data_IF_165674260187
#
_entry.id   IF_165674260187
#
_cell.length_a   1.000
_cell.length_b   1.000
_cell.length_c   1.000
_cell.angle_alpha   90.00
_cell.angle_beta   90.00
_cell.angle_gamma   90.00
#
_symmetry.space_group_name_H-M   'P 1'
#
loop_
_entity.id
_entity.type
_entity.pdbx_description
1 polymer ?
#
# COMPACT_ATOMS: atom_id res chain seq x y z
N UNK A 1 -0.46 20.45 8.36
CA UNK A 1 0.66 20.58 8.68
C UNK A 1 1.04 18.92 9.57
N UNK A 2 2.15 18.17 8.79
CA UNK A 2 2.44 16.79 9.50
C UNK A 2 2.52 16.69 11.41
N UNK A 3 2.37 15.82 11.92
CA UNK A 3 2.31 15.18 13.29
C UNK A 3 3.76 15.21 13.57
N UNK A 4 4.43 15.31 14.57
CA UNK A 4 5.58 15.03 14.48
C UNK A 4 5.89 13.60 14.76
N UNK A 5 5.04 12.05 14.60
CA UNK A 5 5.14 10.70 13.87
C UNK A 5 5.41 11.10 12.81
N UNK A 6 4.26 11.76 12.33
CA UNK A 6 4.55 11.83 10.86
C UNK A 6 6.13 12.20 10.20
N UNK A 7 6.66 13.58 11.15
CA UNK A 7 7.61 14.02 10.43
C UNK A 7 9.13 12.92 10.58
N UNK A 8 9.16 12.38 11.75
CA UNK A 8 10.29 10.92 12.34
C UNK A 8 9.68 9.71 11.01
N UNK A 9 8.28 9.53 10.63
CA UNK A 9 7.96 8.67 9.92
C UNK A 9 8.96 8.88 8.40
N UNK A 10 8.75 10.23 7.80
CA UNK A 10 9.61 10.57 6.81
C UNK A 10 11.14 10.32 6.83
N UNK A 11 11.59 11.17 7.80
CA UNK A 11 12.78 11.33 8.32
C UNK A 11 13.91 9.81 8.02
N UNK A 12 12.92 8.33 8.98
CA UNK A 12 12.92 7.41 8.58
C UNK A 12 12.99 6.13 7.73
N UNK A 13 12.06 6.51 6.90
CA UNK A 13 11.53 6.25 5.33
C UNK A 13 12.99 6.23 4.88
N UNK A 14 12.81 7.52 4.38
CA UNK A 14 13.80 8.26 3.57
C UNK A 14 15.73 7.51 3.70
N UNK A 15 15.63 7.81 5.50
CA UNK A 15 16.73 7.20 5.64
C UNK A 15 17.13 5.70 5.43
N UNK A 16 15.92 4.82 5.39
CA UNK A 16 15.49 3.58 5.16
C UNK A 16 15.82 2.88 3.58
N UNK A 17 15.75 3.91 2.76
CA UNK A 17 15.66 4.17 0.97
C UNK A 17 17.23 4.43 0.88
N UNK A 18 17.62 5.23 1.79
CA UNK A 18 19.17 5.96 1.30
C UNK A 18 20.30 4.83 2.04
N UNK A 19 20.10 4.02 3.19
CA UNK A 19 21.07 2.77 3.41
C UNK A 19 20.62 1.82 2.75
N UNK A 20 19.59 1.45 1.91
CA UNK A 20 19.23 0.04 0.79
C UNK A 20 19.89 0.29 -0.47
N UNK A 21 20.13 1.95 -0.67
CA UNK A 21 21.02 2.11 -2.32
C UNK A 21 22.80 2.56 -1.86
N UNK A 22 22.91 3.33 -0.84
CA UNK A 22 24.39 3.34 -0.12
C UNK A 22 25.13 2.07 -0.95
N UNK A 23 25.47 0.82 -0.77
CA UNK A 23 25.85 0.23 -1.53
C UNK A 23 26.41 0.31 -2.88
N UNK A 24 25.39 0.52 -3.96
CA UNK A 24 25.68 0.48 -5.23
C UNK A 24 26.38 1.68 -5.64
N UNK A 25 25.78 3.26 -4.54
CA UNK A 25 26.05 4.25 -4.64
C UNK A 25 28.14 4.36 -4.64
N UNK A 26 27.76 3.92 -3.57
CA UNK A 26 29.87 3.86 -2.93
C UNK A 26 30.19 3.07 -3.67
N UNK A 27 30.13 1.58 -4.50
CA UNK A 27 30.65 1.41 -5.65
C UNK A 27 30.85 1.56 -7.33
N UNK A 28 29.82 2.86 -7.40
CA UNK A 28 29.99 3.63 -8.26
C UNK A 28 31.25 5.07 -8.05
N UNK A 29 31.64 4.69 -7.37
CA UNK A 29 32.55 5.55 -6.72
C UNK A 29 33.89 5.08 -6.33
N UNK A 30 34.12 3.94 -7.25
CA UNK A 30 35.24 3.22 -7.24
C UNK A 30 35.35 2.40 -5.88
N UNK A 31 34.50 2.97 -4.57
CA UNK A 31 34.94 2.71 -2.93
C UNK A 31 34.87 0.35 -3.12
N UNK A 32 35.68 0.11 -3.13
CA UNK A 32 35.39 -1.50 -3.34
C UNK A 32 35.06 -2.41 -2.30
N UNK A 33 34.06 -1.82 -1.43
CA UNK A 33 34.20 -2.17 -0.16
C UNK A 33 33.38 -3.59 -0.01
N UNK A 34 32.73 -3.73 -1.20
CA UNK A 34 32.19 -5.28 -0.94
C UNK A 34 33.17 -6.31 -2.07
N UNK A 35 34.01 -6.14 -2.35
CA UNK A 35 35.02 -7.21 -2.14
C UNK A 35 35.81 -7.32 -1.23
N UNK A 36 36.30 -6.13 -0.25
CA UNK A 36 36.88 -6.34 0.31
C UNK A 36 36.66 -6.96 1.89
N UNK A 37 35.08 -7.38 2.30
CA UNK A 37 34.66 -7.79 3.09
C UNK A 37 33.55 -8.47 3.32
N UNK A 38 32.81 -8.63 1.53
CA UNK A 38 31.39 -9.22 1.46
C UNK A 38 31.77 -10.18 0.29
N UNK A 39 32.38 -11.53 0.14
CA UNK A 39 31.85 -12.20 -0.71
C UNK A 39 30.42 -12.50 -1.68
N UNK A 40 29.52 -12.17 -0.46
CA UNK A 40 28.17 -12.46 -1.28
C UNK A 40 27.50 -10.85 -0.57
N UNK A 41 27.20 -10.55 -1.99
CA UNK A 41 26.31 -9.20 -1.88
C UNK A 41 24.99 -9.24 -1.11
N UNK A 42 24.50 -10.26 -1.20
CA UNK A 42 22.47 -10.37 -0.29
C UNK A 42 23.13 -10.24 1.10
N UNK A 43 24.49 -10.82 1.38
CA UNK A 43 24.95 -10.69 3.13
C UNK A 43 24.96 -9.06 2.92
N UNK A 44 25.85 -8.58 2.49
CA UNK A 44 25.81 -6.98 2.79
C UNK A 44 24.46 -6.12 3.37
N UNK A 45 23.64 -6.25 2.38
CA UNK A 45 21.98 -5.84 2.68
C UNK A 45 21.55 -6.33 3.62
N UNK A 46 21.37 -7.53 4.04
CA UNK A 46 21.14 -8.54 5.45
C UNK A 46 21.66 -7.49 6.78
N UNK A 47 23.06 -7.23 6.73
CA UNK A 47 23.42 -6.59 7.76
C UNK A 47 23.54 -5.02 7.71
N UNK A 48 23.33 -4.13 6.62
CA UNK A 48 22.90 -3.49 6.87
C UNK A 48 22.32 -2.91 7.36
N UNK A 49 20.58 -3.84 7.13
CA UNK A 49 19.35 -3.73 7.14
C UNK A 49 19.27 -3.73 9.06
N UNK A 50 20.29 -4.83 9.36
CA UNK A 50 20.25 -5.40 10.57
C UNK A 50 20.99 -4.03 11.55
N UNK A 51 21.78 -3.45 11.12
CA UNK A 51 22.59 -2.58 11.76
C UNK A 51 21.52 -1.39 11.49
N UNK A 52 20.78 -0.58 10.76
CA UNK A 52 20.04 0.25 10.70
C UNK A 52 18.85 -0.15 11.80
N UNK A 53 18.19 -1.16 11.95
CA UNK A 53 17.12 -1.79 12.86
C UNK A 53 17.76 -1.37 14.23
N UNK A 54 19.21 -1.84 14.50
CA UNK A 54 19.75 -1.68 16.06
C UNK A 54 19.96 -0.12 15.88
N UNK A 55 20.20 1.00 15.26
CA UNK A 55 20.48 2.31 15.19
C UNK A 55 18.91 2.80 15.31
N UNK A 56 17.90 1.99 15.07
CA UNK A 56 16.40 2.86 15.30
C UNK A 56 15.72 2.22 16.77
N UNK A 57 16.42 0.81 17.39
CA UNK A 57 16.28 0.55 18.43
C UNK A 57 17.07 1.79 19.36
N UNK A 58 18.24 2.10 19.00
CA UNK A 58 19.20 3.04 19.89
C UNK A 58 18.65 4.44 19.67
N UNK A 59 17.83 5.24 18.86
CA UNK A 59 17.50 6.51 18.86
C UNK A 59 16.03 6.68 19.52
N UNK A 60 15.52 5.65 19.29
CA UNK A 60 13.85 5.72 19.38
C UNK A 60 13.13 5.11 20.55
N UNK A 61 12.63 5.57 20.92
CA UNK A 61 11.81 4.90 22.36
C UNK A 61 10.00 4.95 21.87
N UNK A 62 9.20 4.02 22.57
CA UNK A 62 7.91 3.83 22.83
C UNK A 62 7.34 3.99 21.36
N UNK A 63 6.16 4.00 21.69
CA UNK A 63 5.03 4.79 20.01
C UNK A 63 6.28 5.06 18.76
N UNK A 64 6.89 6.10 19.26
CA UNK A 64 7.88 6.53 18.07
C UNK A 64 9.22 5.58 17.45
N UNK A 65 9.24 4.53 18.58
CA UNK A 65 10.29 3.62 17.88
C UNK A 65 9.25 2.50 17.08
N UNK A 66 7.78 2.74 17.29
CA UNK A 66 7.04 1.80 16.63
C UNK A 66 7.18 2.31 15.26
N UNK A 67 6.52 3.63 14.89
CA UNK A 67 6.75 4.29 14.41
C UNK A 67 7.75 4.00 13.29
N UNK A 68 8.91 4.32 13.53
CA UNK A 68 10.04 4.94 13.04
C UNK A 68 10.69 3.18 11.96
N UNK A 69 10.85 2.03 12.98
CA UNK A 69 10.98 0.86 12.57
C UNK A 69 10.22 0.37 11.81
N UNK A 70 8.93 0.73 11.39
CA UNK A 70 7.90 0.24 10.36
C UNK A 70 8.25 1.16 9.08
N UNK A 71 8.48 2.69 9.29
CA UNK A 71 8.59 3.39 7.92
C UNK A 71 10.08 3.16 7.89
N UNK A 72 11.57 2.65 8.28
CA UNK A 72 12.36 2.40 7.91
C UNK A 72 12.56 1.04 7.16
N UNK A 73 12.15 0.02 7.73
CA UNK A 73 11.34 -1.07 6.80
C UNK A 73 11.24 -0.90 5.72
N UNK A 74 9.97 -0.13 5.57
CA UNK A 74 8.59 0.22 4.22
C UNK A 74 10.29 0.94 3.33
N UNK A 75 10.95 2.28 3.95
CA UNK A 75 11.63 2.51 3.11
C UNK A 75 12.89 1.77 2.79
N UNK A 76 13.66 0.95 3.59
CA UNK A 76 14.55 -0.06 2.85
C UNK A 76 14.15 -1.07 2.03
N UNK A 77 12.70 -1.44 2.22
CA UNK A 77 12.17 -2.27 1.00
C UNK A 77 11.94 -1.82 -0.24
N UNK A 78 11.37 -0.57 -0.50
CA UNK A 78 12.12 0.31 -1.67
C UNK A 78 12.60 0.74 -2.15
N UNK A 79 14.20 0.71 -1.26
CA UNK A 79 15.46 0.91 -2.06
C UNK A 79 15.68 -0.41 -2.52
N UNK A 80 15.29 -1.49 -1.61
CA UNK A 80 15.94 -2.60 -2.49
C UNK A 80 15.35 -3.48 -4.11
N UNK A 81 13.88 -2.50 -3.65
CA UNK A 81 13.14 -2.99 -4.89
C UNK A 81 13.75 -2.14 -5.84
N UNK A 82 14.22 -1.32 -6.11
CA UNK A 82 14.37 -0.24 -6.97
C UNK A 82 16.22 -0.96 -7.03
N UNK A 83 16.62 -1.27 -6.27
CA UNK A 83 18.27 -2.03 -7.01
C UNK A 83 17.77 -3.25 -7.53
N UNK A 84 16.71 -4.29 -7.40
CA UNK A 84 16.30 -5.81 -7.83
C UNK A 84 16.50 -5.19 -9.78
N UNK A 85 15.31 -4.19 -9.50
CA UNK A 85 14.90 -3.43 -11.01
C UNK A 85 16.22 -3.17 -12.05
N UNK A 86 17.16 -2.35 -10.94
CA UNK A 86 18.31 -1.97 -11.99
C UNK A 86 19.54 -2.86 -12.51
N UNK A 87 19.65 -3.90 -11.04
CA UNK A 87 20.50 -4.74 -10.90
C UNK A 87 20.54 -6.45 -11.24
N UNK A 88 18.86 -6.52 -11.30
CA UNK A 88 18.75 -8.35 -11.08
C UNK A 88 18.35 -8.63 -12.48
N UNK A 89 18.38 -9.93 -12.88
CA UNK A 89 18.31 -10.25 -14.31
C UNK A 89 16.77 -10.06 -14.56
N UNK A 90 16.88 -9.91 -15.92
CA UNK A 90 15.24 -9.49 -16.33
C UNK A 90 13.86 -9.92 -15.63
N UNK A 91 13.97 -11.40 -15.57
CA UNK A 91 13.32 -11.99 -14.72
C UNK A 91 12.84 -11.54 -13.50
N UNK A 92 13.77 -10.94 -13.00
CA UNK A 92 13.19 -10.40 -11.14
C UNK A 92 12.94 -8.86 -11.49
N UNK A 93 13.12 -7.79 -12.65
CA UNK A 93 13.02 -6.27 -12.32
C UNK A 93 11.46 -5.96 -11.81
N UNK A 94 10.69 -6.91 -12.57
CA UNK A 94 9.44 -6.59 -12.29
C UNK A 94 8.89 -7.02 -10.34
N UNK A 95 9.60 -8.02 -10.08
CA UNK A 95 9.78 -8.38 -9.04
C UNK A 95 9.73 -7.09 -8.01
N UNK A 96 11.34 -6.51 -8.69
CA UNK A 96 11.55 -5.22 -7.64
C UNK A 96 10.69 -3.56 -7.66
N UNK A 97 9.85 -4.04 -8.98
CA UNK A 97 8.85 -2.86 -8.84
C UNK A 97 7.58 -2.72 -7.52
N UNK A 98 7.45 -4.12 -7.72
CA UNK A 98 5.84 -4.95 -7.15
C UNK A 98 6.65 -4.49 -5.63
N UNK A 99 7.49 -4.87 -5.20
CA UNK A 99 8.28 -4.18 -4.14
C UNK A 99 7.81 -2.60 -3.62
N UNK A 100 8.51 -1.82 -4.29
CA UNK A 100 8.36 -0.63 -4.49
C UNK A 100 7.21 -0.15 -4.41
N UNK A 101 5.92 -0.78 -4.91
CA UNK A 101 4.72 -0.33 -4.98
C UNK A 101 4.32 -0.84 -3.83
N UNK A 102 4.07 -1.84 -3.28
CA UNK A 102 3.85 -2.18 -1.85
C UNK A 102 4.42 -1.41 -0.80
N UNK A 103 5.97 -1.20 -0.53
CA UNK A 103 6.26 -0.66 0.27
C UNK A 103 6.42 0.71 0.26
N UNK A 104 5.42 1.66 -1.32
CA UNK A 104 4.84 3.00 -0.90
C UNK A 104 3.61 2.80 -0.70
N UNK A 105 2.71 1.79 -1.09
CA UNK A 105 0.96 2.20 -0.53
C UNK A 105 1.39 1.91 0.67
N UNK A 106 2.03 0.84 1.34
CA UNK A 106 1.87 0.78 2.80
C UNK A 106 2.39 2.22 3.80
N UNK A 107 3.51 2.84 3.36
CA UNK A 107 3.43 3.89 3.65
C UNK A 107 3.28 4.86 3.56
N UNK A 108 2.26 5.58 2.40
CA UNK A 108 1.37 6.75 2.53
C UNK A 108 0.31 6.21 2.68
N UNK A 109 -0.14 5.10 3.20
CA UNK A 109 -1.35 5.25 4.16
C UNK A 109 -1.18 5.77 5.50
N UNK A 110 0.08 5.31 6.10
CA UNK A 110 0.08 5.72 7.69
C UNK A 110 0.15 7.37 6.90
N UNK A 111 1.35 8.01 6.26
CA UNK A 111 1.49 9.51 6.52
C UNK A 111 0.38 10.44 5.86
N UNK A 112 -0.42 9.78 5.54
CA UNK A 112 -2.09 10.50 4.56
C UNK A 112 -2.67 10.33 6.04
N UNK A 113 -3.01 9.34 6.91
CA UNK A 113 -3.47 9.55 8.05
C UNK A 113 -2.59 10.73 9.19
N UNK A 114 -1.61 10.69 9.33
CA UNK A 114 -0.81 11.74 9.97
C UNK A 114 -0.95 13.81 9.43
N UNK A 115 -1.14 13.24 8.15
CA UNK A 115 -1.79 14.48 7.20
C UNK A 115 -3.08 14.80 7.47
N UNK A 116 -4.25 14.39 7.77
CA UNK A 116 -5.45 14.00 7.12
C UNK A 116 -6.40 14.03 8.74
N UNK A 117 -6.10 13.32 9.82
CA UNK A 117 -6.57 12.83 10.89
C UNK A 117 -5.69 12.40 11.65
N UNK A 118 -4.65 12.74 12.65
CA UNK A 118 -3.63 12.80 13.39
C UNK A 118 -4.05 12.15 14.64
N UNK A 119 -5.93 12.37 15.09
CA UNK A 119 -6.36 11.83 16.47
C UNK A 119 -6.50 10.58 16.45
N UNK A 120 -7.10 9.58 14.92
CA UNK A 120 -6.92 8.47 14.67
C UNK A 120 -5.60 7.80 14.13
N UNK A 121 -4.43 8.19 14.19
CA UNK A 121 -3.15 7.45 14.33
C UNK A 121 -2.67 6.29 15.11
N UNK A 122 -2.60 5.48 14.69
CA UNK A 122 -2.19 4.20 15.00
C UNK A 122 -1.46 3.38 14.04
N UNK A 123 -0.50 2.58 14.65
CA UNK A 123 0.20 1.51 14.09
C UNK A 123 -0.68 0.88 13.07
N UNK A 124 -1.76 0.07 13.00
CA UNK A 124 -2.64 -0.17 12.34
C UNK A 124 -2.95 0.87 10.99
N UNK A 125 -2.85 2.19 11.19
CA UNK A 125 -2.86 3.65 10.03
C UNK A 125 -1.48 2.70 8.49
N UNK A 126 -0.45 1.67 8.92
CA UNK A 126 0.64 1.48 8.01
C UNK A 126 -0.54 -0.07 7.14
N UNK A 127 -1.39 -0.21 7.56
CA UNK A 127 -2.05 -1.52 7.22
C UNK A 127 -1.33 -2.81 6.74
N UNK A 128 -0.22 -2.58 7.36
CA UNK A 128 0.68 -3.84 7.25
C UNK A 128 0.00 -5.36 7.16
N UNK A 129 -0.62 -5.91 8.45
CA UNK A 129 -1.21 -6.54 9.03
C UNK A 129 -2.79 -6.80 9.24
N UNK A 130 -3.78 -6.27 8.43
CA UNK A 130 -4.97 -5.81 8.70
C UNK A 130 -5.65 -7.31 8.82
N UNK A 131 -5.45 -8.41 7.98
CA UNK A 131 -6.37 -9.86 8.52
C UNK A 131 -5.03 -11.10 8.07
N UNK A 132 -5.37 -11.79 8.25
CA UNK A 132 -4.12 -13.76 7.78
C UNK A 132 -4.25 -13.91 6.75
N UNK A 133 -5.55 -13.49 5.70
CA UNK A 133 -6.14 -13.51 4.77
C UNK A 133 -5.11 -12.93 3.67
N UNK A 134 -4.93 -11.79 4.41
CA UNK A 134 -3.89 -10.95 3.37
C UNK A 134 -2.73 -11.49 3.20
N UNK A 135 -2.14 -11.78 4.24
CA UNK A 135 -0.36 -12.60 4.99
C UNK A 135 -0.84 -14.13 3.56
N UNK A 136 -1.89 -14.77 3.41
CA UNK A 136 -1.71 -15.97 2.85
C UNK A 136 -1.92 -15.41 1.20
N UNK A 137 -2.52 -14.72 0.81
CA UNK A 137 -2.33 -13.97 -0.19
C UNK A 137 -1.74 -13.25 -0.67
N UNK A 138 -0.16 -12.76 -0.32
CA UNK A 138 0.74 -12.29 -0.40
C UNK A 138 1.84 -13.57 -0.49
N UNK A 139 1.57 -14.36 0.61
CA UNK A 139 2.53 -15.42 0.10
C UNK A 139 2.43 -16.57 -1.29
N UNK A 140 1.24 -16.65 -1.17
CA UNK A 140 0.58 -17.23 -2.58
C UNK A 140 1.20 -16.59 -4.03
N UNK A 141 1.14 -15.73 -3.69
CA UNK A 141 1.58 -14.20 -5.54
C UNK A 141 2.83 -14.68 -4.90
N UNK A 142 4.05 -14.50 -4.15
CA UNK A 142 5.15 -14.71 -4.15
C UNK A 142 5.56 -16.59 -4.14
N UNK A 143 4.55 -17.60 -3.91
CA UNK A 143 5.13 -18.91 -4.49
C UNK A 143 4.71 -18.95 -5.80
N UNK A 144 3.87 -18.52 -6.18
CA UNK A 144 3.16 -18.56 -7.71
C UNK A 144 4.69 -17.61 -8.58
N UNK A 145 4.97 -16.53 -8.27
CA UNK A 145 5.89 -15.65 -8.77
C UNK A 145 7.45 -16.90 -8.92
N UNK A 146 7.73 -17.44 -7.87
CA UNK A 146 8.75 -17.75 -8.06
C UNK A 146 9.43 -18.92 -8.54
N UNK A 147 7.90 -19.76 -8.33
CA UNK A 147 7.68 -21.22 -9.31
C UNK A 147 6.77 -20.82 -10.47
N UNK A 148 6.67 -19.69 -10.99
CA UNK A 148 6.57 -19.60 -12.57
C UNK A 148 7.83 -19.36 -13.39
N UNK A 149 8.54 -17.73 -12.62
CA UNK A 149 10.17 -17.89 -12.97
C UNK A 149 10.75 -19.00 -12.83
N UNK A 150 10.67 -20.11 -11.94
CA UNK A 150 11.98 -20.96 -12.49
C UNK A 150 11.96 -22.06 -13.46
N UNK A 151 10.33 -22.48 -13.08
CA UNK A 151 10.35 -23.13 -14.96
C UNK A 151 10.09 -21.84 -16.50
N UNK A 152 9.44 -20.92 -16.02
CA UNK A 152 8.78 -19.85 -17.49
C UNK A 152 9.89 -18.72 -16.94
N UNK A 153 11.21 -18.68 -16.83
CA UNK A 153 11.99 -17.36 -16.91
C UNK A 153 11.28 -15.93 -18.08
N UNK A 154 11.13 -16.49 -18.70
CA UNK A 154 10.64 -15.65 -19.89
C UNK A 154 9.58 -15.00 -19.94
N UNK A 155 8.47 -15.42 -18.97
CA UNK A 155 7.33 -15.05 -18.54
C UNK A 155 7.48 -13.67 -17.90
N UNK A 156 8.07 -13.49 -17.05
CA UNK A 156 8.33 -12.57 -15.87
C UNK A 156 9.60 -11.58 -16.15
N UNK A 157 9.91 -11.69 -17.53
CA UNK A 157 10.54 -10.82 -17.61
C UNK A 157 10.08 -9.21 -18.51
N UNK A 158 10.00 -7.93 -18.10
CA UNK A 158 9.15 -6.68 -18.16
C UNK A 158 8.46 -7.02 -19.59
N UNK A 159 6.83 -6.79 -19.34
CA UNK A 159 6.20 -7.28 -20.53
C UNK A 159 5.19 -6.06 -19.85
N UNK A 160 4.38 -5.78 -21.41
CA UNK A 160 3.57 -4.49 -21.52
C UNK A 160 2.42 -4.70 -20.53
N UNK A 161 2.08 -5.97 -19.98
CA UNK A 161 0.99 -6.53 -19.07
C UNK A 161 1.33 -5.94 -17.64
N UNK A 162 2.62 -5.64 -17.13
CA UNK A 162 3.11 -5.43 -15.71
C UNK A 162 3.45 -4.08 -15.78
N UNK A 163 3.49 -3.19 -17.16
CA UNK A 163 3.64 -1.84 -17.11
C UNK A 163 1.84 -0.98 -17.17
N UNK A 164 1.10 -1.76 -17.28
CA UNK A 164 -0.46 -1.93 -17.36
C UNK A 164 -0.86 -1.53 -15.73
N UNK A 165 -0.26 -3.14 -15.22
CA UNK A 165 -0.64 -3.37 -14.20
C UNK A 165 0.02 -2.48 -13.16
N UNK A 166 1.08 -1.64 -13.94
CA UNK A 166 2.18 -0.68 -12.76
C UNK A 166 0.77 0.99 -12.77
N UNK A 167 0.04 0.91 -13.89
CA UNK A 167 -0.42 2.07 -14.35
C UNK A 167 -1.87 2.04 -13.55
N UNK A 168 -2.10 0.67 -12.98
CA UNK A 168 -3.62 0.31 -12.19
C UNK A 168 -3.12 0.79 -10.52
N UNK A 169 -1.39 0.29 -10.16
CA UNK A 169 -1.25 0.96 -8.79
C UNK A 169 -1.27 2.69 -8.65
N UNK A 170 -0.83 3.00 -10.07
CA UNK A 170 -0.40 4.69 -9.54
C UNK A 170 -1.79 5.25 -9.74
N UNK A 171 -2.73 4.96 -10.25
CA UNK A 171 -4.26 5.36 -10.28
C UNK A 171 -4.88 4.77 -8.97
N UNK A 172 -4.69 4.09 -8.82
CA UNK A 172 -5.21 3.54 -7.78
C UNK A 172 -4.20 4.06 -6.37
N UNK A 173 -3.67 4.10 -6.43
CA UNK A 173 -3.21 4.72 -4.86
C UNK A 173 -2.99 6.26 -5.00
N UNK A 174 -3.30 7.23 -6.27
CA UNK A 174 -3.54 8.61 -6.29
C UNK A 174 -5.01 8.49 -5.74
N UNK A 175 -5.92 7.35 -6.67
CA UNK A 175 -7.67 8.09 -6.01
C UNK A 175 -7.98 7.68 -4.54
N UNK A 176 -7.01 6.65 -3.99
CA UNK A 176 -7.25 6.22 -2.55
C UNK A 176 -6.38 7.32 -1.46
N UNK A 177 -5.87 8.02 -1.77
CA UNK A 177 -5.07 9.02 -1.18
C UNK A 177 -6.01 10.34 -1.78
N UNK A 178 -6.58 10.77 -2.66
CA UNK A 178 -7.34 12.11 -3.02
C UNK A 178 -9.06 11.36 -2.20
N UNK A 179 -8.97 10.57 -1.61
CA UNK A 179 -10.47 9.94 -0.68
C UNK A 179 -10.13 10.65 0.46
N UNK A 180 -8.55 9.61 0.89
CA UNK A 180 -8.45 9.84 2.31
C UNK A 180 -8.26 12.19 2.55
N UNK A 181 -7.67 12.45 1.73
CA UNK A 181 -7.40 13.82 1.88
C UNK A 181 -8.91 14.60 1.56
N UNK A 182 -9.58 14.40 0.60
CA UNK A 182 -10.62 14.72 0.63
C UNK A 182 -11.82 14.64 1.93
N UNK A 183 -11.79 13.49 2.37
CA UNK A 183 -13.07 12.98 3.46
C UNK A 183 -12.29 13.44 4.82
N UNK A 184 -10.94 13.79 4.81
CA UNK A 184 -10.16 14.24 6.11
C UNK A 184 -10.25 13.49 7.18
N UNK A 185 -11.08 14.05 8.49
CA UNK A 185 -11.76 13.16 9.91
C UNK A 185 -13.01 12.52 9.48
N UNK A 186 -13.57 12.47 8.14
CA UNK A 186 -14.37 12.06 7.96
C UNK A 186 -13.93 10.26 7.73
N UNK A 187 -12.50 9.98 7.37
CA UNK A 187 -12.14 8.88 6.80
C UNK A 187 -11.52 7.97 7.96
N UNK A 188 -11.87 6.83 8.03
CA UNK A 188 -11.43 5.61 8.74
C UNK A 188 -11.23 4.21 8.01
N UNK A 189 -10.22 3.68 8.31
CA UNK A 189 -9.57 2.66 7.87
C UNK A 189 -10.61 1.38 8.85
N UNK A 190 -11.45 1.35 9.19
CA UNK A 190 -12.04 0.60 10.06
C UNK A 190 -13.83 1.56 10.02
N UNK A 191 -14.73 0.42 9.52
CA UNK A 191 -16.19 1.28 9.04
C UNK A 191 -16.56 1.47 10.69
N UNK A 192 -16.66 2.84 10.83
CA UNK A 192 -17.62 3.04 12.34
C UNK A 192 -19.12 2.68 12.55
N UNK A 193 -19.83 1.80 12.97
CA UNK A 193 -20.53 1.65 14.02
C UNK A 193 -21.73 3.05 14.95
N UNK A 194 -20.71 3.88 15.04
CA UNK A 194 -21.36 4.91 15.92
C UNK A 194 -20.98 6.12 15.04
N UNK A 195 -21.81 7.04 15.05
CA UNK A 195 -21.35 8.70 14.48
C UNK A 195 -20.84 9.51 15.23
N UNK A 196 -19.51 9.36 15.33
CA UNK A 196 -18.50 10.74 16.36
C UNK A 196 -19.32 12.02 16.21
N UNK A 197 -19.02 12.61 17.05
CA UNK A 197 -19.64 14.25 16.97
C UNK A 197 -18.69 14.86 15.66
N UNK A 198 -19.17 16.15 14.71
CA UNK A 198 -18.65 16.27 13.80
C UNK A 198 -18.01 14.98 12.53
N UNK A 199 -18.75 14.33 12.49
CA UNK A 199 -18.50 13.60 11.15
C UNK A 199 -20.13 13.79 10.53
N UNK A 200 -19.36 14.79 9.46
CA UNK A 200 -20.25 14.69 8.27
C UNK A 200 -20.48 14.01 7.04
N UNK A 201 -21.40 14.11 6.16
CA UNK A 201 -21.18 13.23 4.68
C UNK A 201 -20.61 13.99 3.29
N UNK A 202 -19.75 13.70 3.07
CA UNK A 202 -18.82 13.88 2.22
C UNK A 202 -19.39 13.77 0.88
N UNK A 203 -19.57 14.49 0.11
CA UNK A 203 -19.84 14.88 -1.53
C UNK A 203 -19.70 15.37 -2.71
N UNK A 204 -18.43 16.01 -2.20
CA UNK A 204 -17.64 16.57 -3.27
C UNK A 204 -15.85 16.12 -3.49
N UNK A 205 -15.37 16.34 -4.40
CA UNK A 205 -13.80 15.94 -4.94
C UNK A 205 -14.06 14.85 -5.68
N UNK A 206 -13.34 13.54 -5.16
CA UNK A 206 -13.54 12.34 -5.49
C UNK A 206 -14.52 11.42 -5.63
N UNK A 207 -15.59 12.14 -4.36
CA UNK A 207 -16.63 11.42 -3.80
C UNK A 207 -18.04 11.97 -4.86
N UNK A 208 -17.67 12.98 -5.71
CA UNK A 208 -18.36 13.32 -6.46
C UNK A 208 -18.72 12.58 -7.68
N UNK A 209 -17.70 11.25 -7.49
CA UNK A 209 -17.73 10.38 -9.35
C UNK A 209 -18.37 9.14 -8.76
N UNK A 210 -18.08 8.76 -7.26
CA UNK A 210 -17.80 7.42 -6.02
C UNK A 210 -18.36 7.84 -5.09
N UNK A 211 -18.81 6.73 -4.68
CA UNK A 211 -19.37 7.10 -2.91
C UNK A 211 -18.12 6.25 -2.64
N UNK A 212 -17.62 5.54 -2.95
CA UNK A 212 -16.29 4.72 -2.37
C UNK A 212 -15.10 4.79 -3.25
N UNK A 213 -14.62 6.44 -3.50
CA UNK A 213 -13.12 6.29 -3.98
C UNK A 213 -12.46 5.40 -3.56
N UNK A 214 -11.84 5.70 -1.76
CA UNK A 214 -11.07 4.90 -1.45
C UNK A 214 -10.94 3.02 -1.93
N UNK A 215 -11.93 2.98 -1.79
CA UNK A 215 -12.51 1.31 -1.98
C UNK A 215 -12.35 0.98 -4.03
N UNK A 216 -12.60 1.55 -3.91
CA UNK A 216 -12.49 1.88 -5.84
C UNK A 216 -10.78 2.11 -6.25
N UNK A 217 -9.47 2.75 -5.59
CA UNK A 217 -8.28 2.75 -5.64
C UNK A 217 -7.99 1.70 -5.12
N UNK A 218 -8.38 0.83 -3.93
CA UNK A 218 -7.57 -0.34 -3.52
C UNK A 218 -8.36 -1.49 -4.02
N UNK A 219 -9.24 -1.19 -4.60
CA UNK A 219 -9.27 -2.73 -5.87
C UNK A 219 -8.62 -2.52 -7.15
N UNK A 220 -8.20 -1.30 -7.64
CA UNK A 220 -7.68 -1.81 -9.04
C UNK A 220 -6.24 -1.68 -8.38
N UNK A 221 -5.85 -0.95 -7.25
CA UNK A 221 -4.31 -1.11 -6.98
C UNK A 221 -4.34 -2.54 -6.77
N UNK A 222 -4.94 -3.42 -6.06
CA UNK A 222 -4.72 -4.91 -5.37
C UNK A 222 -4.43 -5.84 -6.75
N UNK A 223 -5.30 -5.55 -8.03
CA UNK A 223 -5.24 -6.65 -9.38
C UNK A 223 -4.07 -5.52 -9.81
N UNK A 224 -3.99 -4.41 -9.69
CA UNK A 224 -2.62 -3.76 -10.63
C UNK A 224 -0.88 -4.82 -9.89
N UNK A 225 -1.19 -5.18 -8.85
CA UNK A 225 0.26 -5.70 -8.00
C UNK A 225 0.52 -6.99 -9.08
N UNK A 226 -1.02 -7.69 -9.22
CA UNK A 226 -0.81 -9.37 -9.45
C UNK A 226 -0.71 -9.19 -11.43
N UNK A 227 -0.38 -7.85 -11.81
CA UNK A 227 -0.52 -7.90 -13.31
C UNK A 227 0.88 -7.10 -13.44
N UNK A 228 1.56 -6.39 -12.24
CA UNK A 228 2.99 -6.40 -12.05
C UNK A 228 3.88 -7.68 -12.36
N UNK A 229 3.57 -8.55 -11.35
CA UNK A 229 4.29 -9.57 -11.36
C UNK A 229 4.03 -10.75 -12.79
N UNK A 230 3.02 -10.59 -13.27
CA UNK A 230 2.51 -11.39 -14.45
C UNK A 230 2.03 -12.81 -13.72
N UNK A 231 1.20 -13.08 -12.98
CA UNK A 231 0.65 -13.92 -11.83
C UNK A 231 -0.57 -14.32 -12.80
N UNK A 232 -1.27 -15.18 -13.37
CA UNK A 232 -2.24 -15.50 -13.51
C UNK A 232 -2.85 -15.75 -12.80
N UNK A 233 -3.01 -16.85 -12.00
CA UNK A 233 -3.54 -17.43 -10.71
C UNK A 233 -4.25 -16.61 -9.88
N UNK A 234 -3.04 -15.89 -9.59
CA UNK A 234 -2.91 -14.75 -8.50
C UNK A 234 -4.30 -13.43 -8.81
N UNK A 235 -3.95 -13.31 -10.08
CA UNK A 235 -4.76 -11.76 -10.51
C UNK A 235 -6.27 -12.23 -10.90
N UNK A 236 -6.54 -13.42 -11.21
CA UNK A 236 -7.96 -14.05 -11.00
C UNK A 236 -8.38 -14.02 -9.66
N UNK A 237 -7.73 -14.75 -8.67
CA UNK A 237 -7.67 -14.95 -7.24
C UNK A 237 -7.98 -13.31 -6.27
N UNK A 238 -7.31 -12.17 -7.01
CA UNK A 238 -7.18 -10.66 -6.23
C UNK A 238 -8.28 -10.55 -6.65
N UNK A 239 -8.67 -10.47 -8.17
CA UNK A 239 -9.78 -9.58 -8.49
C UNK A 239 -11.14 -10.38 -7.82
N UNK A 240 -11.47 -12.10 -7.71
CA UNK A 240 -12.48 -12.12 -7.50
C UNK A 240 -12.89 -11.79 -5.87
N UNK A 241 -11.43 -12.07 -4.74
CA UNK A 241 -11.25 -12.06 -3.57
C UNK A 241 -12.01 -10.80 -3.31
N UNK A 242 -11.14 -9.77 -3.61
CA UNK A 242 -11.16 -8.04 -4.07
C UNK A 242 -12.30 -7.54 -3.51
N UNK A 243 -13.05 -8.24 -5.03
CA UNK A 243 -14.06 -7.79 -5.16
C UNK A 243 -15.27 -8.23 -4.02
N UNK A 244 -15.54 -9.71 -3.46
CA UNK A 244 -16.49 -10.08 -2.80
C UNK A 244 -16.14 -9.44 -1.56
N UNK A 245 -14.93 -8.93 -0.97
CA UNK A 245 -14.32 -8.18 0.29
C UNK A 245 -15.30 -6.85 0.06
N UNK A 246 -14.94 -6.01 -1.36
CA UNK A 246 -16.11 -4.99 -1.13
C UNK A 246 -16.88 -5.17 -1.31
N UNK A 247 -17.74 -6.04 -1.79
CA UNK A 247 -19.06 -5.68 -2.11
C UNK A 247 -19.84 -6.21 -0.55
N UNK A 248 -19.40 -6.78 0.31
CA UNK A 248 -19.91 -7.33 1.76
C UNK A 248 -19.39 -5.35 2.86
N UNK A 249 -18.26 -5.07 2.21
CA UNK A 249 -17.79 -3.90 2.84
C UNK A 249 -18.43 -2.70 2.80
N UNK A 250 -19.03 -3.05 1.37
CA UNK A 250 -20.01 -1.60 0.97
C UNK A 250 -20.97 -1.33 1.43
N UNK A 251 -21.83 -2.41 1.30
CA UNK A 251 -23.11 -3.17 1.93
C UNK A 251 -23.47 -2.94 2.97
N UNK A 252 -22.08 -3.38 4.32
CA UNK A 252 -22.48 -3.01 5.49
C UNK A 252 -22.26 -1.38 5.77
N UNK A 253 -21.42 -1.19 5.30
CA UNK A 253 -21.40 0.65 5.06
C UNK A 253 -22.14 1.58 5.33
N UNK A 254 -22.96 1.63 3.98
CA UNK A 254 -24.05 1.97 3.50
C UNK A 254 -25.04 2.01 4.33
N UNK A 255 -25.50 0.91 5.16
CA UNK A 255 -26.58 0.29 6.43
C UNK A 255 -25.75 1.58 6.96
N UNK A 256 -24.80 1.90 7.43
CA UNK A 256 -24.58 2.41 8.82
C UNK A 256 -24.47 4.05 8.25
N UNK A 257 -23.91 4.24 7.00
CA UNK A 257 -24.30 5.78 6.44
C UNK A 257 -25.41 6.33 6.56
N UNK A 258 -26.36 5.34 5.73
CA UNK A 258 -27.88 5.84 6.11
C UNK A 258 -28.48 5.70 7.72
N UNK A 259 -27.98 5.24 8.71
CA UNK A 259 -28.61 5.17 10.06
C UNK A 259 -27.77 6.34 10.46
N UNK A 260 -26.36 7.01 10.08
CA UNK A 260 -25.91 8.42 10.40
C UNK A 260 -26.92 9.57 9.77
N UNK A 261 -27.00 9.56 8.25
CA UNK A 261 -27.54 10.51 7.74
C UNK A 261 -28.70 10.95 6.85
N UNK A 262 -29.21 9.46 6.89
CA UNK A 262 -30.66 9.30 6.39
C UNK A 262 -30.85 9.56 5.25
N UNK A 263 -31.79 10.72 4.62
CA UNK A 263 -32.65 10.94 3.23
C UNK A 263 -31.38 11.54 2.11
N UNK A 264 -29.75 12.38 3.46
CA UNK A 264 -28.86 12.57 2.30
C UNK A 264 -27.93 12.32 1.78
N UNK A 265 -28.10 10.47 2.54
CA UNK A 265 -27.24 9.65 1.86
C UNK A 265 -28.10 9.04 0.80
N UNK A 266 -29.70 8.63 1.25
CA UNK A 266 -30.21 8.10 0.26
C UNK A 266 -30.40 9.10 -1.12
N UNK A 267 -30.60 10.23 -1.08
CA UNK A 267 -30.62 11.65 -2.32
C UNK A 267 -28.81 11.52 -2.90
N UNK A 268 -27.75 11.04 -2.02
CA UNK A 268 -26.71 10.72 -2.53
C UNK A 268 -26.31 9.65 -3.46
N UNK A 269 -27.02 8.38 -2.86
CA UNK A 269 -26.94 7.41 -3.94
C UNK A 269 -27.81 6.99 -4.54
N UNK A 270 -28.61 8.18 -5.26
CA UNK A 270 -29.63 7.82 -6.38
C UNK A 270 -28.72 9.05 -7.30
N UNK A 271 -27.69 9.71 -7.37
CA UNK A 271 -26.66 10.43 -7.76
C UNK A 271 -25.65 10.02 -8.23
N UNK A 272 -25.02 9.33 -7.20
CA UNK A 272 -23.32 8.57 -7.65
C UNK A 272 -23.62 7.67 -7.06
N UNK A 273 -22.77 6.38 -8.20
CA UNK A 273 -22.52 5.13 -8.03
C UNK A 273 -21.71 4.83 -6.83
N UNK A 274 -21.39 3.98 -6.84
CA UNK A 274 -20.61 3.24 -5.62
C UNK A 274 -18.70 3.44 -6.55
N UNK A 275 -18.81 2.85 -7.63
CA UNK A 275 -17.94 3.02 -8.54
C UNK A 275 -16.95 1.74 -8.96
N UNK A 276 -17.87 0.74 -8.10
CA UNK A 276 -16.95 -0.75 -8.64
C UNK A 276 -18.01 -1.42 -9.06
N UNK A 277 -16.94 -2.25 -9.69
CA UNK A 277 -18.14 -3.18 -10.97
C UNK A 277 -18.98 -3.97 -10.32
N UNK A 278 -20.49 -3.82 -10.93
CA UNK A 278 -21.59 -4.85 -9.88
C UNK A 278 -21.88 -5.04 -8.85
N UNK A 279 -21.19 -3.49 -8.30
CA UNK A 279 -21.37 -3.62 -6.70
C UNK A 279 -22.19 -2.46 -6.57
N UNK A 280 -23.97 -2.83 -6.58
CA UNK A 280 -24.83 -1.78 -6.41
C UNK A 280 -24.97 -0.60 -4.71
N UNK A 281 -24.12 -1.14 -3.52
CA UNK A 281 -24.21 -0.94 -2.24
C UNK A 281 -25.62 -1.15 -1.67
N UNK A 282 -25.63 -0.90 -0.63
CA UNK A 282 -27.18 -0.99 -0.11
C UNK A 282 -28.52 -0.25 0.14
N UNK A 283 -29.16 -0.87 -1.43
CA UNK A 283 -30.89 -0.17 -1.75
C UNK A 283 -31.67 -0.33 -0.32
N UNK A 284 -31.88 0.61 -0.10
CA UNK A 284 -33.08 1.04 0.62
C UNK A 284 -34.40 0.78 -0.32
N UNK A 285 -35.35 -0.21 -0.21
CA UNK A 285 -36.36 -0.16 -0.86
C UNK A 285 -37.68 0.62 -0.22
N UNK A 286 -37.82 1.52 -1.12
CA UNK A 286 -39.30 2.26 -0.03
C UNK A 286 -40.09 1.48 -0.68
#
# INVERSE_FOLDING_TARGET
MLCYEGKISVFTFLTGVIFALLPKFLFRLQFETYSLYFQNVWLTYVVLYILLNFLIIIAFRGFIYQVAVRATSLGYAFGIGILIYLTAPSSWQMFGIYTSVMATFHYSEFLAITWTNPSALSLDSFMLNHSVEYGIAAFVCWMEFIIERYFFPEMKEPHFVSWIGLTFCVCGEILRKLAMFTARKNFNHIIQSTKADGHQLVTHGVYSFSRHPSYVGWFYWSIGTQLILQNPFCAVCYTLISWRFFQQRVLLEEMTLINFFGQDYVDYQKQVGTGLPLISGYKFDL
#
